data_IF_357404613417
#
_entry.id   IF_357404613417
#
_cell.length_a   1.000
_cell.length_b   1.000
_cell.length_c   1.000
_cell.angle_alpha   90.00
_cell.angle_beta   90.00
_cell.angle_gamma   90.00
#
_symmetry.space_group_name_H-M   'P 1'
#
loop_
_entity.id
_entity.type
_entity.pdbx_description
1 polymer ?
#
# COMPACT_ATOMS: atom_id res chain seq x y z
N UNK A 1 -17.24 8.71 -1.21
CA UNK A 1 -16.30 9.68 -1.89
C UNK A 1 -15.37 9.36 -1.80
N UNK A 2 -14.48 9.32 -2.55
CA UNK A 2 -12.98 8.84 -3.05
C UNK A 2 -12.30 10.08 -2.20
N UNK A 3 -11.57 9.27 -1.11
CA UNK A 3 -10.75 9.90 -0.58
C UNK A 3 -9.31 10.13 -1.22
N UNK A 4 -8.64 9.27 -1.85
CA UNK A 4 -7.76 9.10 -2.88
C UNK A 4 -8.17 9.35 -4.44
N UNK A 5 -7.52 9.40 -5.34
CA UNK A 5 -7.84 8.86 -7.07
C UNK A 5 -6.70 8.47 -7.62
N UNK A 6 -6.20 7.36 -8.04
CA UNK A 6 -4.82 7.22 -8.91
C UNK A 6 -4.89 8.15 -10.08
N UNK A 7 -3.94 8.36 -10.07
CA UNK A 7 -3.32 9.96 -11.52
C UNK A 7 -2.19 8.82 -11.66
N UNK A 8 -1.61 9.07 -12.72
CA UNK A 8 -0.37 8.65 -13.29
C UNK A 8 1.06 9.13 -13.28
N UNK A 9 0.44 10.43 -12.31
CA UNK A 9 1.90 10.76 -11.62
C UNK A 9 2.17 9.76 -10.16
N UNK A 10 1.73 8.87 -9.98
CA UNK A 10 2.09 8.10 -9.06
C UNK A 10 2.99 6.71 -9.28
N UNK A 11 2.97 6.91 -11.42
CA UNK A 11 3.46 5.52 -12.20
C UNK A 11 4.55 5.41 -11.72
N UNK A 12 5.47 4.20 -11.77
CA UNK A 12 6.21 3.99 -11.68
C UNK A 12 6.88 3.31 -13.29
N UNK A 13 5.90 3.16 -14.01
CA UNK A 13 6.12 2.33 -15.06
C UNK A 13 6.53 1.09 -15.37
N UNK A 14 5.74 0.34 -14.03
CA UNK A 14 6.12 -1.40 -13.69
C UNK A 14 5.12 -1.61 -13.39
N UNK A 15 4.12 -2.14 -14.60
CA UNK A 15 3.19 -2.71 -14.62
C UNK A 15 2.59 -3.68 -12.88
N UNK A 16 3.43 -4.29 -12.53
CA UNK A 16 3.23 -4.76 -11.46
C UNK A 16 3.10 -4.04 -9.86
N UNK A 17 3.60 -2.99 -9.88
CA UNK A 17 4.10 -1.54 -8.75
C UNK A 17 2.57 -1.26 -8.97
N UNK A 18 2.45 -0.80 -10.39
CA UNK A 18 1.39 0.44 -10.40
C UNK A 18 -0.04 -0.29 -10.18
N UNK A 19 -0.17 -1.62 -10.52
CA UNK A 19 -1.04 -2.27 -9.87
C UNK A 19 -1.36 -2.59 -8.67
N UNK A 20 -0.22 -2.85 -7.59
CA UNK A 20 -0.43 -2.71 -6.52
C UNK A 20 -0.56 -1.89 -5.76
N UNK A 21 0.00 -0.54 -6.19
CA UNK A 21 -0.29 1.01 -5.43
C UNK A 21 -1.83 1.16 -5.66
N UNK A 22 -2.78 1.38 -7.43
CA UNK A 22 -3.43 1.06 -7.27
C UNK A 22 -5.05 0.24 -6.29
N UNK A 23 -3.98 -0.87 -6.29
CA UNK A 23 -5.04 -1.87 -4.79
C UNK A 23 -4.99 -1.54 -3.76
N UNK A 24 -3.89 -0.77 -3.44
CA UNK A 24 -3.43 0.07 -1.95
C UNK A 24 -4.52 1.22 -2.38
N UNK A 25 -4.89 2.27 -3.14
CA UNK A 25 -5.76 3.15 -3.26
C UNK A 25 -7.13 3.24 -3.18
N UNK A 26 -7.21 1.57 -3.62
CA UNK A 26 -8.49 1.15 -4.08
C UNK A 26 -8.76 0.95 -2.08
N UNK A 27 -8.45 0.14 -1.87
CA UNK A 27 -8.55 -0.30 0.05
C UNK A 27 -8.52 0.85 0.67
N UNK A 28 -7.76 1.92 0.77
CA UNK A 28 -7.85 3.27 1.47
C UNK A 28 -9.04 3.78 1.62
N UNK A 29 -9.33 3.88 -0.24
CA UNK A 29 -11.19 4.34 -0.19
C UNK A 29 -12.06 3.49 0.37
N UNK A 30 -11.67 1.95 0.66
CA UNK A 30 -12.97 1.22 0.97
C UNK A 30 -12.95 1.58 2.74
N UNK A 31 -11.82 1.61 3.33
CA UNK A 31 -11.72 1.91 4.50
C UNK A 31 -12.64 3.15 5.35
N UNK A 32 -11.85 4.04 3.93
CA UNK A 32 -12.54 5.96 4.65
C UNK A 32 -14.11 5.71 4.26
N UNK A 33 -14.55 4.99 3.07
CA UNK A 33 -16.22 4.89 3.30
C UNK A 33 -16.67 3.83 4.20
N UNK A 34 -15.83 2.79 4.64
CA UNK A 34 -16.68 2.32 5.96
C UNK A 34 -16.83 2.94 7.07
N UNK A 35 -15.51 3.83 7.65
CA UNK A 35 -15.70 4.67 8.71
C UNK A 35 -16.54 5.98 8.01
N UNK A 36 -17.38 6.54 7.14
CA UNK A 36 -17.91 7.43 7.22
C UNK A 36 -19.50 6.93 7.00
N UNK A 37 -19.91 5.36 7.09
CA UNK A 37 -21.09 5.13 7.12
C UNK A 37 -21.41 4.51 8.12
N UNK A 38 -21.09 5.33 9.24
CA UNK A 38 -20.56 4.53 10.61
C UNK A 38 -20.53 2.54 11.02
N UNK A 39 -19.91 2.20 9.97
CA UNK A 39 -20.27 0.68 9.90
C UNK A 39 -19.40 0.58 11.48
N UNK A 40 -19.73 -0.78 11.58
CA UNK A 40 -18.96 -1.39 12.63
C UNK A 40 -17.80 -1.12 13.11
N UNK A 41 -17.10 -1.11 14.55
CA UNK A 41 -15.68 -1.07 14.23
C UNK A 41 -15.18 -2.70 13.54
N UNK A 42 -15.44 -3.93 14.26
CA UNK A 42 -15.22 -5.03 13.36
C UNK A 42 -15.07 -4.98 11.93
N UNK A 43 -16.28 -4.54 11.21
CA UNK A 43 -15.91 -4.05 9.90
C UNK A 43 -14.54 -3.30 9.69
N UNK A 44 -14.70 -2.00 10.38
CA UNK A 44 -13.20 -1.19 10.05
C UNK A 44 -11.73 -2.10 10.08
N UNK A 45 -11.42 -2.47 11.31
CA UNK A 45 -10.83 -3.45 11.62
C UNK A 45 -9.98 -5.28 10.56
N UNK A 46 -11.65 -5.55 9.56
CA UNK A 46 -11.34 -6.05 8.84
C UNK A 46 -10.11 -5.85 7.39
N UNK A 47 -10.89 -4.50 7.02
CA UNK A 47 -10.53 -3.63 6.11
C UNK A 47 -9.27 -3.05 6.52
N UNK A 48 -8.55 -2.83 7.56
CA UNK A 48 -6.82 -2.63 8.28
C UNK A 48 -6.45 -3.72 8.18
N UNK A 49 -6.59 -4.68 8.64
CA UNK A 49 -6.16 -6.27 8.61
C UNK A 49 -5.58 -6.39 6.97
N UNK A 50 -6.56 -6.10 6.46
CA UNK A 50 -6.40 -6.44 4.55
C UNK A 50 -5.25 -5.82 4.47
N UNK A 51 -5.32 -4.12 4.64
CA UNK A 51 -4.62 -3.01 4.15
C UNK A 51 -3.10 -3.40 4.74
N UNK A 52 -3.07 -3.89 5.67
CA UNK A 52 -1.87 -4.16 6.42
C UNK A 52 -1.08 -5.38 5.95
N UNK A 53 -1.62 -6.41 5.74
CA UNK A 53 -1.19 -7.54 4.97
C UNK A 53 -0.63 -6.86 3.44
N UNK A 54 -1.73 -6.10 2.81
CA UNK A 54 -1.58 -6.15 1.34
C UNK A 54 -0.10 -5.25 0.88
N UNK A 55 -0.48 -4.29 2.21
CA UNK A 55 0.85 -3.19 2.27
C UNK A 55 2.33 -4.07 2.35
N UNK A 56 2.41 -5.04 3.74
CA UNK A 56 3.79 -5.88 3.62
C UNK A 56 4.30 -6.12 2.29
N UNK A 57 2.66 -7.22 1.88
CA UNK A 57 3.27 -7.43 0.18
C UNK A 57 3.78 -6.98 -0.87
N UNK A 58 3.12 -5.91 -0.66
CA UNK A 58 3.82 -4.60 -1.82
C UNK A 58 4.81 -4.44 -1.59
N UNK A 59 5.22 -4.36 -0.35
CA UNK A 59 6.77 -3.58 0.41
C UNK A 59 7.84 -5.12 -0.27
N UNK A 60 7.47 -6.38 0.35
CA UNK A 60 7.97 -7.46 -0.08
C UNK A 60 8.29 -7.35 -1.82
N UNK A 61 7.89 -7.11 -3.09
CA UNK A 61 7.96 -7.21 -4.00
C UNK A 61 8.85 -5.79 -4.49
N UNK A 62 8.52 -4.79 -3.74
CA UNK A 62 9.81 -3.58 -4.20
C UNK A 62 10.92 -3.91 -3.63
N UNK A 63 11.12 -4.91 -2.57
CA UNK A 63 12.52 -5.13 -1.69
C UNK A 63 13.29 -6.07 -2.65
N UNK A 64 12.37 -6.74 -2.75
CA UNK A 64 12.52 -8.13 -3.92
C UNK A 64 13.60 -7.43 -5.32
N UNK A 65 12.66 -6.57 -5.68
CA UNK A 65 12.88 -5.78 -7.27
C UNK A 65 14.03 -4.99 -6.95
N UNK A 66 14.32 -4.17 -5.67
CA UNK A 66 15.23 -3.34 -5.80
C UNK A 66 16.60 -3.87 -5.54
N UNK A 67 16.42 -5.39 -4.92
CA UNK A 67 17.74 -5.49 -4.97
C UNK A 67 17.96 -6.36 -5.76
N UNK A 68 17.44 -7.00 -6.55
CA UNK A 68 17.33 -8.20 -8.08
C UNK A 68 17.77 -7.64 -9.11
N UNK A 69 17.70 -6.01 -9.31
CA UNK A 69 18.00 -4.93 -10.06
C UNK A 69 19.27 -4.11 -9.85
N UNK A 70 19.54 -4.26 -8.83
CA UNK A 70 20.79 -3.23 -7.93
C UNK A 70 20.55 -1.73 -7.40
N UNK A 71 19.26 -1.48 -7.27
CA UNK A 71 18.99 -0.43 -6.84
C UNK A 71 20.34 0.10 -6.05
N UNK A 72 20.61 1.22 -5.89
CA UNK A 72 21.26 1.74 -4.94
C UNK A 72 20.98 2.08 -2.97
N UNK A 73 19.86 2.30 -3.23
CA UNK A 73 19.27 2.76 -2.27
C UNK A 73 18.11 1.87 -1.35
N UNK A 74 18.32 0.68 -1.78
CA UNK A 74 17.90 -0.43 -1.62
C UNK A 74 17.58 -1.01 0.13
N UNK A 75 18.23 -0.58 1.01
CA UNK A 75 19.02 -0.89 2.37
C UNK A 75 18.04 0.97 2.78
N UNK A 76 18.68 1.86 2.43
CA UNK A 76 17.57 3.12 3.27
C UNK A 76 15.93 2.77 2.64
N UNK A 77 15.86 2.51 1.76
CA UNK A 77 14.21 2.04 0.91
C UNK A 77 13.32 1.05 1.94
N UNK A 78 14.12 0.12 2.41
CA UNK A 78 13.66 -1.15 3.00
C UNK A 78 13.09 -0.49 4.48
N UNK A 79 14.16 0.50 5.13
CA UNK A 79 14.30 1.11 6.28
C UNK A 79 13.19 1.68 7.02
N UNK A 80 12.33 2.61 5.99
CA UNK A 80 11.27 3.38 5.69
C UNK A 80 10.20 2.65 5.76
N UNK A 81 9.62 1.33 5.28
CA UNK A 81 8.87 0.26 5.02
C UNK A 81 9.08 -0.56 6.30
N UNK A 82 10.10 -0.53 6.80
CA UNK A 82 9.81 -1.37 8.42
C UNK A 82 9.55 -0.25 9.11
N UNK A 83 9.79 1.22 9.20
CA UNK A 83 9.59 1.96 10.02
C UNK A 83 7.95 2.26 9.82
N UNK A 84 7.27 1.98 8.55
CA UNK A 84 5.58 2.62 8.31
C UNK A 84 5.06 1.11 8.97
N UNK A 85 5.65 0.17 8.77
CA UNK A 85 5.15 -1.20 9.30
C UNK A 85 4.77 -1.39 11.13
N UNK A 86 6.26 -1.09 11.70
CA UNK A 86 6.23 -0.79 13.24
C UNK A 86 5.65 0.20 13.68
N UNK A 87 5.32 1.02 13.01
CA UNK A 87 4.43 2.39 13.59
C UNK A 87 2.96 2.09 14.18
#
# INVERSE_FOLDING_TARGET
MRLITWSEKYSMNIKEIDDQHKKLVEMINELHDTMNQAKSKETSLIVINELVAYTQYHFSTEEKYMKQFGYSDHVSHKKEHEKFVYK
#
